data_IF_939621871375
#
_entry.id   IF_939621871375
#
_cell.length_a   1.000
_cell.length_b   1.000
_cell.length_c   1.000
_cell.angle_alpha   90.00
_cell.angle_beta   90.00
_cell.angle_gamma   90.00
#
_symmetry.space_group_name_H-M   'P 1'
#
loop_
_entity.id
_entity.type
_entity.pdbx_description
1 polymer ?
#
# COMPACT_ATOMS: atom_id res chain seq x y z
N UNK A 1 -1.24 -15.65 -4.55
CA UNK A 1 -1.04 -14.37 -4.57
C UNK A 1 -2.21 -13.58 -3.40
N UNK A 2 -2.07 -12.62 -2.54
CA UNK A 2 -3.06 -12.27 -1.85
C UNK A 2 -3.48 -10.59 -2.48
N UNK A 3 -4.79 -10.29 -2.27
CA UNK A 3 -5.26 -9.09 -2.31
C UNK A 3 -5.59 -8.85 -1.30
N UNK A 4 -5.14 -7.27 -0.89
CA UNK A 4 -5.40 -6.44 0.92
C UNK A 4 -5.61 -5.46 0.26
N UNK A 5 -6.73 -4.79 1.19
CA UNK A 5 -7.55 -3.51 0.76
C UNK A 5 -6.57 -2.27 2.36
N UNK A 6 -6.13 -1.45 1.92
CA UNK A 6 -5.52 -0.39 3.19
C UNK A 6 -6.22 0.77 3.12
N UNK A 7 -6.48 1.23 4.44
CA UNK A 7 -6.87 2.53 4.52
C UNK A 7 -5.83 3.25 5.54
N UNK A 8 -5.47 4.24 4.63
CA UNK A 8 -4.35 5.18 5.10
C UNK A 8 -4.81 6.46 5.13
N UNK A 9 -3.45 6.62 5.96
CA UNK A 9 -3.61 8.36 5.97
C UNK A 9 -2.76 9.16 4.79
N UNK A 10 -3.94 10.43 4.07
CA UNK A 10 -3.48 10.85 2.97
C UNK A 10 -1.94 12.06 3.42
N UNK A 11 -0.78 11.60 3.24
CA UNK A 11 0.46 12.08 3.54
C UNK A 11 1.35 11.90 2.42
N UNK A 12 2.53 12.73 2.31
CA UNK A 12 3.38 12.39 1.41
C UNK A 12 4.52 11.18 1.67
N UNK A 13 4.42 11.50 3.21
CA UNK A 13 5.44 9.85 3.36
C UNK A 13 4.62 8.73 3.12
N UNK A 14 3.49 8.66 3.13
CA UNK A 14 2.41 7.25 2.65
C UNK A 14 2.44 7.07 1.20
N UNK A 15 2.31 8.13 0.98
CA UNK A 15 2.48 8.33 -0.97
C UNK A 15 3.70 7.65 -1.01
N UNK A 16 4.71 7.75 -0.45
CA UNK A 16 6.48 7.66 -0.64
C UNK A 16 6.69 5.81 -0.21
N UNK A 17 5.92 5.80 0.95
CA UNK A 17 5.92 4.30 0.99
C UNK A 17 5.30 3.41 -0.28
N UNK A 18 4.05 4.04 -0.43
CA UNK A 18 3.26 3.00 -1.86
C UNK A 18 4.21 3.00 -2.87
N UNK A 19 4.78 4.08 -3.14
CA UNK A 19 5.60 4.06 -4.16
C UNK A 19 6.79 3.19 -3.88
N UNK A 20 7.53 3.24 -3.12
CA UNK A 20 8.64 2.52 -2.56
C UNK A 20 8.42 0.96 -2.92
N UNK A 21 6.97 0.39 -2.08
CA UNK A 21 6.81 -0.53 -2.28
C UNK A 21 6.70 -1.44 -3.92
N UNK A 22 6.01 -0.23 -4.57
CA UNK A 22 5.83 -0.61 -6.15
C UNK A 22 6.97 -0.94 -6.88
N UNK A 23 8.51 0.08 -6.34
CA UNK A 23 8.98 -0.27 -7.11
C UNK A 23 10.20 -1.38 -6.30
N UNK A 24 9.99 -2.05 -5.37
CA UNK A 24 11.02 -3.04 -4.72
C UNK A 24 9.99 -4.32 -5.00
N UNK A 25 8.93 -4.68 -4.82
CA UNK A 25 8.65 -6.10 -5.40
C UNK A 25 7.09 -6.27 -6.24
N UNK A 26 7.15 -7.28 -6.87
CA UNK A 26 6.05 -7.15 -7.71
C UNK A 26 4.77 -7.55 -7.39
N UNK A 27 4.28 -6.22 -8.06
CA UNK A 27 2.38 -6.32 -7.28
C UNK A 27 1.62 -5.54 -8.26
N UNK A 28 0.51 -5.81 -7.94
CA UNK A 28 -0.34 -4.85 -9.11
C UNK A 28 -1.17 -4.08 -7.89
N UNK A 29 -1.14 -2.58 -8.30
CA UNK A 29 -2.13 -2.03 -7.32
C UNK A 29 -3.48 -1.90 -7.96
N UNK A 30 -4.79 -2.50 -7.42
CA UNK A 30 -5.82 -3.27 -7.66
C UNK A 30 -6.67 -1.73 -7.98
N UNK A 31 -6.45 -1.02 -6.81
CA UNK A 31 -7.37 0.48 -6.26
C UNK A 31 -6.55 1.40 -6.16
N UNK A 32 -6.52 2.82 -5.98
CA UNK A 32 -5.73 3.73 -5.56
C UNK A 32 -6.84 4.68 -5.31
N UNK A 33 -7.68 4.97 -4.74
CA UNK A 33 -8.44 6.37 -4.40
C UNK A 33 -7.80 7.17 -2.97
N UNK A 34 -7.35 8.41 -3.62
CA UNK A 34 -7.40 9.33 -2.71
C UNK A 34 -8.16 10.21 -2.34
N UNK A 35 -8.94 10.47 -1.03
CA UNK A 35 -10.02 11.41 -1.20
C UNK A 35 -9.11 12.43 0.11
N UNK A 36 -9.76 13.60 0.79
CA UNK A 36 -8.95 14.35 1.30
C UNK A 36 -7.91 14.29 2.99
N UNK A 37 -8.80 13.18 3.00
CA UNK A 37 -8.31 12.67 4.53
C UNK A 37 -7.65 11.37 4.65
N UNK A 38 -7.45 10.53 3.40
CA UNK A 38 -7.29 9.21 3.44
C UNK A 38 -7.28 8.45 1.98
N UNK A 39 -6.37 8.20 1.97
CA UNK A 39 -5.53 6.91 0.96
C UNK A 39 -6.48 5.52 0.58
N UNK A 40 -7.17 4.77 -0.20
CA UNK A 40 -7.66 3.35 -0.11
C UNK A 40 -6.83 2.81 -0.74
N UNK A 41 -5.96 1.51 -0.63
CA UNK A 41 -5.09 1.15 -1.42
C UNK A 41 -5.62 -0.45 -1.23
N UNK A 42 -6.36 -0.84 -2.50
CA UNK A 42 -6.17 -2.51 -2.87
C UNK A 42 -4.83 -2.68 -3.78
N UNK A 43 -4.01 -3.51 -2.83
CA UNK A 43 -2.81 -4.06 -3.09
C UNK A 43 -2.73 -5.73 -3.64
N UNK A 44 -2.56 -6.12 -4.74
CA UNK A 44 -2.19 -7.65 -5.16
C UNK A 44 -0.70 -7.72 -4.92
N UNK A 45 -0.02 -8.71 -4.24
CA UNK A 45 1.40 -9.30 -4.16
C UNK A 45 1.52 -10.68 -3.63
N UNK A 46 2.20 -11.52 -3.56
CA UNK A 46 2.92 -12.54 -3.28
C UNK A 46 2.88 -13.20 -2.23
N UNK A 47 2.57 -13.82 -1.17
CA UNK A 47 2.45 -14.04 0.38
C UNK A 47 3.26 -14.08 0.82
N UNK A 48 4.65 -13.90 -0.09
CA UNK A 48 6.11 -14.11 0.74
C UNK A 48 6.40 -12.42 0.83
N UNK A 49 5.51 -11.39 0.24
CA UNK A 49 5.57 -10.27 0.31
C UNK A 49 4.71 -9.78 1.19
N UNK A 50 3.87 -9.99 1.36
CA UNK A 50 2.67 -9.35 2.52
C UNK A 50 3.29 -8.80 3.70
N UNK A 51 4.47 -8.93 4.40
CA UNK A 51 4.78 -8.68 5.86
C UNK A 51 5.52 -7.70 5.32
N UNK A 52 6.31 -7.61 4.05
CA UNK A 52 7.11 -6.46 3.63
C UNK A 52 5.86 -5.13 3.81
N UNK A 53 4.66 -5.59 3.00
CA UNK A 53 3.78 -4.44 2.91
C UNK A 53 3.16 -4.37 3.99
N UNK A 54 3.12 -4.81 4.72
CA UNK A 54 2.50 -4.47 6.03
C UNK A 54 3.12 -3.80 6.95
N UNK A 55 4.61 -3.97 7.45
CA UNK A 55 5.27 -2.87 7.49
C UNK A 55 5.65 -1.62 7.55
N UNK A 56 5.76 -1.75 6.04
CA UNK A 56 5.97 -0.31 5.60
C UNK A 56 4.91 0.45 5.63
N UNK A 57 3.74 -0.07 5.20
CA UNK A 57 2.45 0.75 5.62
C UNK A 57 2.11 0.79 6.69
N UNK A 58 2.10 0.05 8.06
CA UNK A 58 1.75 0.67 9.13
C UNK A 58 1.81 1.56 9.99
N UNK A 59 2.74 2.43 10.01
CA UNK A 59 2.61 3.92 10.14
C UNK A 59 1.65 4.81 10.03
N UNK A 60 0.72 4.33 9.07
CA UNK A 60 -0.07 5.04 8.20
C UNK A 60 -1.13 4.57 8.40
N UNK A 61 -1.78 3.87 8.78
CA UNK A 61 -2.74 3.09 8.61
C UNK A 61 -3.41 3.64 10.06
#
# INVERSE_FOLDING_TARGET
MTTKCYFLENSDSCARAIDHIANVIPCFIREFFIDKNNITLTIECRDADLAFVERTLAPYV
#
